data_IF_826583981195
#
_entry.id   IF_826583981195
#
_cell.length_a   1.000
_cell.length_b   1.000
_cell.length_c   1.000
_cell.angle_alpha   90.00
_cell.angle_beta   90.00
_cell.angle_gamma   90.00
#
_symmetry.space_group_name_H-M   'P 1'
#
loop_
_entity.id
_entity.type
_entity.pdbx_description
1 polymer ?
#
# COMPACT_ATOMS: atom_id res chain seq x y z
N UNK A 1 48.10 -51.42 4.52
CA UNK A 1 48.45 -50.67 4.49
C UNK A 1 49.38 -50.18 3.05
N UNK A 2 49.18 -48.39 2.91
CA UNK A 2 50.03 -48.09 1.36
C UNK A 2 48.64 -47.78 -0.10
N UNK A 3 48.30 -46.86 0.70
CA UNK A 3 47.40 -45.68 -0.43
C UNK A 3 48.37 -44.99 -1.13
N UNK A 4 48.93 -45.09 -2.55
CA UNK A 4 49.24 -43.76 -3.39
C UNK A 4 49.26 -44.11 -4.52
N UNK A 5 48.47 -43.54 -5.36
CA UNK A 5 48.33 -43.49 -7.12
C UNK A 5 47.41 -42.11 -7.59
N UNK A 6 48.28 -41.33 -7.97
CA UNK A 6 48.07 -40.05 -9.13
C UNK A 6 46.99 -39.18 -8.63
N UNK A 7 46.83 -37.73 -8.70
CA UNK A 7 47.37 -36.40 -9.19
C UNK A 7 46.83 -36.52 -10.79
N UNK A 8 45.88 -35.69 -10.82
CA UNK A 8 45.93 -34.27 -10.80
C UNK A 8 44.44 -33.66 -11.36
N UNK A 9 43.75 -33.07 -11.86
CA UNK A 9 42.17 -32.27 -12.06
C UNK A 9 41.80 -32.19 -13.06
N UNK A 10 40.38 -32.85 -13.09
CA UNK A 10 39.63 -32.88 -14.05
C UNK A 10 38.37 -31.08 -14.04
N UNK A 11 39.15 -30.08 -14.07
CA UNK A 11 38.33 -29.02 -14.77
C UNK A 11 36.93 -29.53 -15.01
N UNK A 12 35.89 -28.84 -13.92
CA UNK A 12 34.23 -29.21 -14.47
C UNK A 12 34.17 -28.01 -14.32
N UNK A 13 34.12 -27.25 -15.39
CA UNK A 13 33.66 -25.47 -15.53
C UNK A 13 32.03 -25.87 -14.94
N UNK A 14 31.35 -25.16 -13.84
CA UNK A 14 30.54 -25.03 -13.63
C UNK A 14 30.26 -23.67 -13.08
N UNK A 15 30.44 -22.47 -13.72
CA UNK A 15 30.61 -21.35 -12.63
C UNK A 15 29.96 -20.61 -14.10
N UNK A 16 29.42 -20.73 -14.90
CA UNK A 16 28.63 -19.83 -15.96
C UNK A 16 27.20 -19.69 -15.62
N UNK A 17 26.65 -19.23 -14.47
CA UNK A 17 25.20 -19.11 -14.58
C UNK A 17 24.82 -18.26 -13.10
N UNK A 18 25.82 -17.31 -13.26
CA UNK A 18 25.32 -16.40 -12.49
C UNK A 18 25.64 -14.58 -12.70
N UNK A 19 24.82 -14.75 -14.05
CA UNK A 19 25.40 -13.48 -14.67
C UNK A 19 24.03 -13.78 -15.41
N UNK A 20 22.47 -13.65 -14.93
CA UNK A 20 21.81 -12.69 -14.99
C UNK A 20 20.56 -13.01 -14.36
N UNK A 21 20.85 -12.49 -12.69
CA UNK A 21 19.71 -12.28 -12.23
C UNK A 21 19.57 -10.86 -12.35
N UNK A 22 18.59 -10.40 -12.99
CA UNK A 22 18.08 -8.82 -12.97
C UNK A 22 17.57 -8.90 -11.56
N UNK A 23 18.18 -8.02 -11.02
CA UNK A 23 17.89 -7.64 -9.09
C UNK A 23 16.83 -6.45 -9.61
N UNK A 24 15.42 -7.36 -9.83
CA UNK A 24 14.43 -6.44 -9.90
C UNK A 24 14.58 -5.14 -9.04
N UNK A 25 15.16 -4.10 -9.60
CA UNK A 25 15.20 -2.74 -9.26
C UNK A 25 13.61 -2.70 -9.09
N UNK A 26 12.68 -3.06 -8.64
CA UNK A 26 11.30 -2.64 -8.40
C UNK A 26 11.18 -0.54 -8.80
N UNK A 27 11.70 -0.47 -9.76
CA UNK A 27 11.48 1.10 -9.64
C UNK A 27 10.08 2.06 -8.64
N UNK A 28 11.10 2.11 -7.74
CA UNK A 28 10.48 3.17 -6.57
C UNK A 28 9.65 4.55 -7.31
N UNK A 29 9.92 4.21 -9.00
CA UNK A 29 9.23 5.75 -9.64
C UNK A 29 7.93 5.53 -10.36
N UNK A 30 6.91 4.76 -9.86
CA UNK A 30 6.22 4.79 -10.73
C UNK A 30 4.37 4.33 -10.30
N UNK A 31 4.21 5.13 -9.12
CA UNK A 31 3.00 4.98 -8.52
C UNK A 31 2.14 6.25 -8.31
N UNK A 32 1.59 7.01 -8.93
CA UNK A 32 0.90 8.02 -9.45
C UNK A 32 0.22 7.94 -10.53
N UNK A 33 -0.21 7.06 -11.22
CA UNK A 33 -1.68 6.63 -12.37
C UNK A 33 -2.90 6.14 -11.69
N UNK A 34 -2.95 6.10 -10.59
CA UNK A 34 -4.81 5.96 -10.22
C UNK A 34 -5.03 4.63 -10.62
N UNK A 35 -3.63 3.03 -10.90
CA UNK A 35 -4.02 2.27 -11.16
C UNK A 35 -3.25 1.15 -10.31
N UNK A 36 -4.23 0.14 -10.04
CA UNK A 36 -3.34 -1.29 -8.82
C UNK A 36 -2.54 -1.80 -10.42
N UNK A 37 -0.94 -2.26 -9.49
CA UNK A 37 0.10 -2.78 -10.34
C UNK A 37 -0.87 -4.06 -10.62
N UNK A 38 -0.36 -5.36 -11.86
CA UNK A 38 -0.70 -6.40 -11.38
C UNK A 38 0.23 -7.04 -10.09
N UNK A 39 0.98 -7.07 -9.43
CA UNK A 39 1.48 -7.38 -8.45
C UNK A 39 0.59 -6.68 -7.21
N UNK A 40 0.11 -5.75 -7.19
CA UNK A 40 -0.93 -5.55 -6.14
C UNK A 40 -2.35 -5.96 -6.29
N UNK A 41 -3.02 -6.69 -7.61
CA UNK A 41 -3.97 -7.25 -8.03
C UNK A 41 -3.53 -8.71 -7.18
N UNK A 42 -2.78 -9.51 -7.58
CA UNK A 42 -2.47 -10.69 -7.28
C UNK A 42 -2.08 -10.77 -5.79
N UNK A 43 -1.36 -9.47 -5.36
CA UNK A 43 -1.61 -9.35 -3.98
C UNK A 43 -2.73 -9.59 -3.28
N UNK A 44 -4.15 -8.54 -3.36
CA UNK A 44 -5.23 -8.56 -3.16
C UNK A 44 -5.82 -9.76 -3.22
N UNK A 45 -5.59 -10.02 -4.07
CA UNK A 45 -6.61 -11.48 -4.65
C UNK A 45 -5.89 -12.82 -3.69
N UNK A 46 -4.59 -13.05 -3.53
CA UNK A 46 -3.58 -13.87 -2.56
C UNK A 46 -4.27 -13.31 -0.76
N UNK A 47 -4.30 -12.60 -0.72
CA UNK A 47 -4.82 -11.97 0.57
C UNK A 47 -6.34 -12.20 1.23
N UNK A 48 -7.37 -12.10 -0.08
CA UNK A 48 -8.48 -12.47 0.13
C UNK A 48 -8.88 -13.99 -0.07
N UNK A 49 -8.41 -14.52 -0.57
CA UNK A 49 -8.38 -16.13 -0.91
C UNK A 49 -7.68 -16.25 0.48
N UNK A 50 -6.29 -16.35 1.21
CA UNK A 50 -6.57 -16.86 2.46
C UNK A 50 -6.49 -16.40 3.45
N UNK A 51 -6.92 -15.05 3.72
CA UNK A 51 -7.30 -14.11 4.75
C UNK A 51 -8.84 -13.37 4.61
N UNK A 52 -9.18 -13.16 3.55
CA UNK A 52 -10.14 -12.16 3.20
C UNK A 52 -10.95 -12.23 4.56
N UNK A 53 -11.75 -13.20 5.67
CA UNK A 53 -12.09 -12.48 6.79
C UNK A 53 -11.23 -11.56 7.79
N UNK A 54 -10.56 -11.90 7.52
CA UNK A 54 -9.04 -11.52 8.86
C UNK A 54 -9.11 -9.56 8.86
N UNK A 55 -9.64 -8.95 9.89
CA UNK A 55 -9.37 -7.74 9.98
C UNK A 55 -8.14 -7.05 9.31
N UNK A 56 -7.00 -8.02 9.94
CA UNK A 56 -5.52 -6.92 9.41
C UNK A 56 -5.54 -7.17 7.85
N UNK A 57 -5.93 -8.10 7.15
CA UNK A 57 -6.04 -8.43 6.15
C UNK A 57 -6.88 -7.22 4.93
N UNK A 58 -8.11 -7.48 5.68
CA UNK A 58 -9.27 -6.63 5.03
C UNK A 58 -8.45 -4.91 4.79
N UNK A 59 -7.24 -4.40 6.09
CA UNK A 59 -7.23 -3.67 6.26
C UNK A 59 -6.03 -3.49 5.08
N UNK A 60 -5.11 -4.43 5.04
CA UNK A 60 -3.71 -4.12 4.40
C UNK A 60 -4.37 -4.13 2.58
N UNK A 61 -5.36 -4.70 2.31
CA UNK A 61 -6.62 -4.50 1.06
C UNK A 61 -6.58 -3.26 0.40
N UNK A 62 -7.15 -2.90 1.69
CA UNK A 62 -7.49 -1.24 1.70
C UNK A 62 -5.86 -0.30 1.31
N UNK A 63 -4.85 -0.45 1.95
CA UNK A 63 -3.83 0.10 1.86
C UNK A 63 -3.01 0.18 0.57
N UNK A 64 -3.54 -1.26 -0.05
CA UNK A 64 -3.26 -1.61 -1.25
C UNK A 64 -4.03 -0.69 -2.19
N UNK A 65 -5.45 -0.61 -2.17
CA UNK A 65 -6.08 0.10 -2.64
C UNK A 65 -5.96 1.96 -3.03
N UNK A 66 -5.86 2.80 -1.63
CA UNK A 66 -5.43 3.61 -1.46
C UNK A 66 -3.79 4.10 -2.34
N UNK A 67 -3.07 3.31 -2.24
CA UNK A 67 -1.54 3.14 -3.25
C UNK A 67 -2.00 3.73 -4.65
N UNK A 68 -3.35 2.63 -5.07
CA UNK A 68 -3.57 2.68 -6.33
C UNK A 68 -4.17 3.94 -6.53
N UNK A 69 -4.47 4.74 -5.51
CA UNK A 69 -5.87 6.18 -5.86
C UNK A 69 -6.97 5.80 -5.45
N UNK A 70 -7.46 4.56 -5.72
CA UNK A 70 -8.76 3.79 -5.38
C UNK A 70 -9.40 4.15 -4.22
N UNK A 71 -9.54 5.27 -4.01
CA UNK A 71 -10.30 6.23 -2.30
C UNK A 71 -11.44 4.88 -1.78
N UNK A 72 -11.99 5.01 -3.07
CA UNK A 72 -13.46 4.61 -2.77
C UNK A 72 -13.69 2.98 -2.43
N UNK A 73 -13.17 1.91 -2.68
CA UNK A 73 -12.48 0.89 -2.69
C UNK A 73 -11.95 0.35 -1.02
N UNK A 74 -10.89 1.61 -1.21
CA UNK A 74 -9.91 1.50 0.20
C UNK A 74 -10.76 1.59 1.20
N UNK A 75 -11.83 2.53 1.44
CA UNK A 75 -12.62 2.69 2.34
C UNK A 75 -13.83 2.02 2.42
N UNK A 76 -14.15 1.43 2.05
CA UNK A 76 -14.87 0.04 2.24
C UNK A 76 -14.14 -1.30 2.72
N UNK A 77 -13.08 -1.46 2.08
CA UNK A 77 -12.12 -2.72 2.87
C UNK A 77 -11.48 -1.94 3.88
N UNK A 78 -11.33 -1.00 4.49
CA UNK A 78 -10.89 0.05 5.77
C UNK A 78 -11.85 -0.36 6.90
N UNK A 79 -13.34 0.18 6.62
CA UNK A 79 -14.24 0.09 6.70
C UNK A 79 -14.81 -0.84 7.41
N UNK A 80 -14.69 -2.39 7.03
CA UNK A 80 -14.84 -3.49 7.11
C UNK A 80 -13.93 -3.86 8.87
N UNK A 81 -12.52 -3.45 8.53
CA UNK A 81 -11.39 -4.22 9.35
C UNK A 81 -12.21 -3.35 10.51
N UNK A 82 -12.21 -2.48 10.32
CA UNK A 82 -12.72 -0.79 11.54
C UNK A 82 -14.24 -1.77 12.36
N UNK A 83 -14.97 -2.19 11.52
CA UNK A 83 -16.17 -2.61 11.81
C UNK A 83 -15.89 -3.99 12.56
N UNK A 84 -15.01 -4.53 12.37
CA UNK A 84 -14.63 -6.20 13.03
C UNK A 84 -13.09 -6.12 14.60
N UNK A 85 -13.73 -4.26 14.39
CA UNK A 85 -12.16 -3.51 15.85
C UNK A 85 -11.03 -3.98 15.66
N UNK A 86 -10.58 -3.83 14.28
CA UNK A 86 -9.05 -3.54 13.90
C UNK A 86 -8.39 -2.31 14.70
N UNK A 87 -7.82 -2.40 15.46
CA UNK A 87 -7.48 -0.74 16.09
C UNK A 87 -6.40 0.00 15.06
N UNK A 88 -5.72 -0.27 14.14
CA UNK A 88 -5.06 0.78 12.53
C UNK A 88 -6.12 1.17 11.96
N UNK A 89 -7.55 0.37 11.84
CA UNK A 89 -8.30 0.64 10.77
C UNK A 89 -9.25 1.67 11.65
N UNK A 90 -9.74 1.41 12.84
CA UNK A 90 -10.26 2.53 13.68
C UNK A 90 -10.07 3.81 13.62
N UNK A 91 -8.80 3.89 13.79
CA UNK A 91 -8.08 4.73 13.86
C UNK A 91 -7.42 5.45 12.43
N UNK A 92 -7.39 4.84 11.39
CA UNK A 92 -7.66 5.65 10.54
C UNK A 92 -9.03 6.20 10.18
N UNK A 93 -9.99 5.82 10.45
CA UNK A 93 -11.37 5.94 10.06
C UNK A 93 -11.63 6.68 10.35
N UNK A 94 -11.13 7.58 11.89
CA UNK A 94 -11.43 8.71 12.75
C UNK A 94 -10.59 9.91 12.38
N UNK A 95 -9.19 9.22 11.63
CA UNK A 95 -8.40 10.49 11.48
C UNK A 95 -9.25 10.99 9.80
N UNK A 96 -9.70 10.03 9.04
CA UNK A 96 -10.63 10.41 8.23
C UNK A 96 -11.44 11.36 8.32
N UNK A 97 -12.68 11.51 9.21
CA UNK A 97 -13.31 11.96 9.70
C UNK A 97 -12.80 13.01 10.42
N UNK A 98 -11.73 13.26 11.45
CA UNK A 98 -11.60 14.52 11.56
C UNK A 98 -10.91 15.56 11.10
N UNK A 99 -10.70 14.95 9.29
CA UNK A 99 -10.13 15.86 8.78
C UNK A 99 -11.31 16.29 7.14
N UNK A 100 -12.19 15.34 7.14
CA UNK A 100 -13.33 16.34 6.75
C UNK A 100 -14.03 17.08 7.49
N UNK A 101 -13.88 16.61 8.84
CA UNK A 101 -14.72 17.65 9.45
C UNK A 101 -13.65 19.05 9.57
N UNK A 102 -12.54 19.25 9.90
CA UNK A 102 -11.63 20.19 9.63
C UNK A 102 -11.60 21.18 8.33
N UNK A 103 -12.13 20.48 7.24
CA UNK A 103 -12.01 21.03 5.94
C UNK A 103 -13.62 21.52 5.68
N UNK A 104 -14.80 20.76 6.54
CA UNK A 104 -15.82 21.76 6.42
C UNK A 104 -15.92 22.98 7.60
N UNK A 105 -15.20 23.25 8.74
CA UNK A 105 -14.76 23.82 9.59
C UNK A 105 -14.49 24.99 8.74
N UNK A 106 -13.67 24.98 8.27
CA UNK A 106 -12.38 25.82 7.48
C UNK A 106 -13.16 26.46 6.47
N UNK A 107 -14.04 25.80 5.40
CA UNK A 107 -15.04 26.31 4.95
C UNK A 107 -15.72 27.64 5.10
N UNK A 108 -16.61 26.74 6.43
CA UNK A 108 -17.41 27.85 6.65
C UNK A 108 -16.92 29.41 7.32
N UNK A 109 -15.87 29.01 7.90
CA UNK A 109 -15.20 30.15 8.68
C UNK A 109 -14.90 31.01 7.15
N UNK A 110 -14.06 30.07 5.97
CA UNK A 110 -13.68 31.69 5.26
C UNK A 110 -15.03 31.95 4.47
N UNK A 111 -16.40 31.65 4.45
CA UNK A 111 -17.52 32.05 4.16
C UNK A 111 -18.18 32.87 4.91
N UNK A 112 -18.19 32.96 6.63
CA UNK A 112 -18.28 33.60 7.31
C UNK A 112 -17.52 34.71 7.46
N UNK A 113 -16.29 34.74 6.89
CA UNK A 113 -15.05 36.32 6.77
C UNK A 113 -15.55 36.87 5.66
N UNK A 114 -15.68 36.33 4.58
CA UNK A 114 -16.06 36.67 3.28
C UNK A 114 -17.72 37.87 3.34
N UNK A 115 -18.26 37.01 4.21
CA UNK A 115 -19.73 38.20 4.38
C UNK A 115 -19.66 39.23 5.20
N UNK A 116 -18.64 39.06 6.49
CA UNK A 116 -18.27 40.17 7.30
C UNK A 116 -17.88 41.17 6.52
N UNK A 117 -17.03 41.00 5.89
CA UNK A 117 -16.10 41.97 4.59
C UNK A 117 -16.70 42.56 3.99
N UNK A 118 -17.70 41.67 3.37
CA UNK A 118 -18.73 42.36 2.30
C UNK A 118 -19.74 43.66 3.28
N UNK A 119 -19.91 43.48 4.41
CA UNK A 119 -20.93 44.25 4.78
C UNK A 119 -20.12 45.70 5.44
N UNK A 120 -19.44 45.66 5.76
CA UNK A 120 -18.17 46.38 6.52
C UNK A 120 -17.60 47.48 5.92
N UNK A 121 -17.73 47.70 4.54
CA UNK A 121 -17.33 48.79 3.44
C UNK A 121 -18.45 49.32 3.01
N UNK A 122 -19.70 49.96 3.64
CA UNK A 122 -20.56 51.05 3.49
C UNK A 122 -20.14 52.11 4.59
#
# INVERSE_FOLDING_TARGET
MNNLRFILPILVALSAALQTAPALAMNNGQRDTGYLTEVDKLAIESMQSLMGDRPDAQYAIGKIYLRGGLERDAKSWIGKSAGAGYPQARMWVAEQKMKAEFKGRQGRMLAASRRVMAKGGE
#
